data_IF_350905889233
#
_entry.id   IF_350905889233
#
_cell.length_a   1.000
_cell.length_b   1.000
_cell.length_c   1.000
_cell.angle_alpha   90.00
_cell.angle_beta   90.00
_cell.angle_gamma   90.00
#
_symmetry.space_group_name_H-M   'P 1'
#
loop_
_entity.id
_entity.type
_entity.pdbx_description
1 polymer ?
#
# COMPACT_ATOMS: atom_id res chain seq x y z
N UNK A 1 -58.54 38.35 76.32
CA UNK A 1 -58.10 39.82 76.78
C UNK A 1 -56.56 39.89 77.15
N UNK A 2 -55.92 40.10 76.37
CA UNK A 2 -54.14 40.61 76.82
C UNK A 2 -53.84 40.79 78.13
N UNK A 3 -52.61 40.57 78.40
CA UNK A 3 -51.48 41.39 78.78
C UNK A 3 -49.97 40.53 78.77
N UNK A 4 -49.77 41.84 78.46
CA UNK A 4 -47.70 41.49 78.49
C UNK A 4 -47.44 42.04 79.85
N UNK A 5 -46.12 41.62 80.84
CA UNK A 5 -45.22 42.14 81.26
C UNK A 5 -43.87 41.68 82.07
N UNK A 6 -42.67 41.93 81.14
CA UNK A 6 -41.32 42.10 82.37
C UNK A 6 -40.77 41.11 82.87
N UNK A 7 -39.81 40.02 82.54
CA UNK A 7 -38.35 40.87 82.44
C UNK A 7 -37.53 40.61 83.88
N UNK A 8 -36.19 40.60 84.11
CA UNK A 8 -34.68 39.51 83.31
C UNK A 8 -33.93 38.87 84.03
N UNK A 9 -32.89 37.73 83.41
CA UNK A 9 -31.74 37.78 83.73
C UNK A 9 -30.54 37.26 83.33
N UNK A 10 -29.68 36.95 82.81
CA UNK A 10 -28.40 36.17 81.96
C UNK A 10 -28.05 35.22 82.50
N UNK A 11 -26.84 34.94 81.98
CA UNK A 11 -26.12 33.90 80.49
C UNK A 11 -25.63 32.82 81.41
N UNK A 12 -25.61 31.95 79.82
CA UNK A 12 -23.81 31.51 79.54
C UNK A 12 -23.99 30.45 78.16
N UNK A 13 -23.61 30.82 77.12
CA UNK A 13 -22.67 29.92 76.31
C UNK A 13 -23.11 28.68 75.70
N UNK A 14 -22.52 29.41 74.31
CA UNK A 14 -21.86 27.95 73.32
C UNK A 14 -22.73 27.06 72.54
N UNK A 15 -22.89 27.65 71.12
CA UNK A 15 -22.03 26.78 70.06
C UNK A 15 -22.44 27.23 68.28
N UNK A 16 -20.92 27.48 67.82
CA UNK A 16 -21.23 28.33 66.62
C UNK A 16 -20.31 27.33 65.66
N UNK A 17 -21.71 26.49 65.12
CA UNK A 17 -20.41 25.49 64.23
C UNK A 17 -19.89 26.08 62.96
N UNK A 18 -18.68 26.51 62.44
CA UNK A 18 -18.15 26.52 60.99
C UNK A 18 -18.24 25.75 60.29
N UNK A 19 -18.70 25.82 59.48
CA UNK A 19 -18.48 24.83 58.18
C UNK A 19 -17.19 24.93 57.66
N UNK A 20 -16.07 24.56 57.85
CA UNK A 20 -15.06 24.01 56.82
C UNK A 20 -15.45 23.06 55.69
N UNK A 21 -15.36 23.89 54.15
CA UNK A 21 -15.52 23.56 52.93
C UNK A 21 -13.82 22.62 52.88
N UNK A 22 -14.32 21.39 52.83
CA UNK A 22 -13.27 20.72 52.51
C UNK A 22 -13.55 20.41 50.68
N UNK A 23 -12.20 20.58 49.99
CA UNK A 23 -12.46 20.21 48.66
C UNK A 23 -12.97 18.86 48.35
N UNK A 24 -13.81 18.82 47.76
CA UNK A 24 -14.06 17.22 47.38
C UNK A 24 -12.99 16.96 46.04
N UNK A 25 -12.06 15.87 46.75
CA UNK A 25 -11.23 15.40 46.06
C UNK A 25 -11.83 14.26 44.90
N UNK A 26 -13.19 13.85 45.75
CA UNK A 26 -13.30 12.84 44.03
C UNK A 26 -14.13 13.03 43.76
N UNK A 27 -14.27 14.49 43.46
CA UNK A 27 -15.66 15.41 42.27
C UNK A 27 -14.35 15.90 41.10
N UNK A 28 -13.18 16.09 41.63
CA UNK A 28 -11.81 16.24 40.78
C UNK A 28 -11.58 15.02 39.54
N UNK A 29 -11.08 14.16 40.23
CA UNK A 29 -11.01 12.61 39.77
C UNK A 29 -12.21 12.29 39.24
N UNK A 30 -13.29 12.45 38.76
CA UNK A 30 -14.46 11.87 38.17
C UNK A 30 -14.42 13.12 36.71
N UNK A 31 -14.37 14.48 36.94
CA UNK A 31 -14.19 15.16 36.02
C UNK A 31 -12.66 15.05 35.34
N UNK A 32 -11.80 14.65 35.95
CA UNK A 32 -10.42 14.26 34.84
C UNK A 32 -10.90 12.95 34.31
N UNK A 33 -11.22 11.97 34.73
CA UNK A 33 -11.84 10.83 34.13
C UNK A 33 -12.98 11.08 32.78
N UNK A 34 -14.09 12.09 33.07
CA UNK A 34 -14.93 12.31 32.42
C UNK A 34 -14.16 12.97 30.82
N UNK A 35 -13.24 13.75 31.28
CA UNK A 35 -12.63 14.83 30.37
C UNK A 35 -11.92 13.97 29.73
N UNK A 36 -11.01 13.22 29.65
CA UNK A 36 -9.93 12.23 29.54
C UNK A 36 -11.34 11.14 28.16
N UNK A 37 -12.03 10.38 28.80
CA UNK A 37 -13.25 9.98 27.84
C UNK A 37 -14.01 11.03 26.88
N UNK A 38 -14.35 11.78 27.12
CA UNK A 38 -14.58 12.80 26.12
C UNK A 38 -13.44 13.51 24.97
N UNK A 39 -12.48 13.47 25.12
CA UNK A 39 -11.24 13.93 24.51
C UNK A 39 -10.85 12.93 23.71
N UNK A 40 -10.54 11.43 24.43
CA UNK A 40 -10.58 10.31 23.91
C UNK A 40 -11.55 9.86 22.31
N UNK A 41 -13.28 10.07 22.80
CA UNK A 41 -13.98 10.80 22.30
C UNK A 41 -14.12 11.14 20.90
N UNK A 42 -13.28 12.12 21.46
CA UNK A 42 -13.48 13.44 20.48
C UNK A 42 -12.26 13.08 19.52
N UNK A 43 -11.12 13.01 20.32
CA UNK A 43 -9.87 11.88 19.37
C UNK A 43 -10.17 10.62 18.23
N UNK A 44 -10.96 9.91 18.76
CA UNK A 44 -12.04 8.97 18.32
C UNK A 44 -12.51 9.09 17.09
N UNK A 45 -13.19 10.23 17.19
CA UNK A 45 -14.44 10.38 16.45
C UNK A 45 -13.86 11.46 15.46
N UNK A 46 -12.51 12.38 15.90
CA UNK A 46 -11.75 12.91 15.09
C UNK A 46 -10.98 11.94 13.93
N UNK A 47 -10.57 11.03 14.62
CA UNK A 47 -9.92 9.92 13.87
C UNK A 47 -10.60 9.04 12.81
N UNK A 48 -12.24 8.76 13.45
CA UNK A 48 -13.20 8.54 12.71
C UNK A 48 -13.97 8.86 11.68
N UNK A 49 -14.24 10.59 11.26
CA UNK A 49 -13.99 11.68 10.91
C UNK A 49 -12.77 11.70 9.71
N UNK A 50 -11.57 11.67 9.56
CA UNK A 50 -10.38 11.65 9.48
C UNK A 50 -10.33 10.09 8.28
N UNK A 51 -10.94 9.06 8.75
CA UNK A 51 -10.39 8.02 7.98
C UNK A 51 -11.41 8.04 6.85
N UNK A 52 -12.90 8.53 7.01
CA UNK A 52 -13.71 8.16 5.79
C UNK A 52 -13.69 8.97 5.00
N UNK A 53 -12.58 9.85 4.19
CA UNK A 53 -12.63 11.23 3.42
C UNK A 53 -11.86 10.09 2.22
N UNK A 54 -11.98 9.30 1.84
CA UNK A 54 -11.50 8.42 0.15
C UNK A 54 -12.58 8.19 -0.24
N UNK A 55 -12.34 9.18 -1.48
CA UNK A 55 -13.25 8.88 -2.81
C UNK A 55 -12.80 8.36 -4.10
N UNK A 56 -13.66 7.06 -4.84
CA UNK A 56 -13.52 6.12 -5.84
C UNK A 56 -11.72 6.70 -6.23
N UNK A 57 -12.02 7.97 -7.08
CA UNK A 57 -11.13 8.68 -7.66
C UNK A 57 -9.50 8.83 -6.93
N UNK A 58 -9.60 9.08 -5.85
CA UNK A 58 -8.43 8.98 -4.60
C UNK A 58 -7.78 7.69 -4.73
N UNK A 59 -8.55 6.60 -4.39
CA UNK A 59 -9.03 5.19 -4.00
C UNK A 59 -8.28 4.36 -5.47
N UNK A 60 -8.45 5.06 -6.68
CA UNK A 60 -8.13 4.97 -7.47
C UNK A 60 -6.49 4.90 -8.09
N UNK A 61 -6.02 6.10 -7.45
CA UNK A 61 -4.68 6.06 -7.31
C UNK A 61 -3.99 5.46 -6.39
N UNK A 62 -4.08 5.71 -4.99
CA UNK A 62 -3.67 5.11 -4.01
C UNK A 62 -3.71 3.41 -4.73
N UNK A 63 -4.55 3.20 -5.31
CA UNK A 63 -4.67 1.80 -6.01
C UNK A 63 -3.46 1.38 -7.01
N UNK A 64 -3.33 2.11 -7.73
CA UNK A 64 -2.37 2.34 -9.04
C UNK A 64 -0.65 2.11 -8.52
N UNK A 65 -0.74 3.47 -7.56
CA UNK A 65 0.44 3.29 -6.98
C UNK A 65 0.60 2.58 -6.24
N UNK A 66 -0.13 1.45 -5.54
CA UNK A 66 0.35 0.27 -5.08
C UNK A 66 0.71 -0.93 -5.63
N UNK A 67 -0.11 -0.61 -7.10
CA UNK A 67 0.06 -2.23 -8.11
C UNK A 67 1.59 -1.81 -9.05
N UNK A 68 1.73 -0.63 -9.45
CA UNK A 68 2.36 -0.70 -10.75
C UNK A 68 3.59 -0.83 -10.20
N UNK A 69 4.09 -0.62 -8.79
CA UNK A 69 5.64 -0.15 -8.52
C UNK A 69 6.17 -0.88 -9.11
N UNK A 70 5.96 -2.62 -8.26
CA UNK A 70 7.15 -3.33 -8.68
C UNK A 70 6.42 -4.55 -9.71
N UNK A 71 5.13 -4.54 -9.86
CA UNK A 71 4.83 -5.27 -10.93
C UNK A 71 5.39 -4.73 -12.34
N UNK A 72 5.28 -3.99 -13.23
CA UNK A 72 5.80 -2.96 -14.18
C UNK A 72 7.17 -3.76 -14.54
N UNK A 73 8.37 -3.86 -13.28
CA UNK A 73 9.55 -3.88 -13.68
C UNK A 73 10.09 -5.17 -13.82
N UNK A 74 9.03 -6.11 -13.29
CA UNK A 74 9.75 -7.46 -13.31
C UNK A 74 8.72 -8.30 -14.83
N UNK A 75 7.73 -7.63 -15.36
CA UNK A 75 7.22 -8.22 -16.56
C UNK A 75 8.21 -8.45 -17.56
N UNK A 76 8.86 -7.45 -18.40
CA UNK A 76 9.28 -7.72 -19.40
C UNK A 76 10.22 -8.90 -19.25
N UNK A 77 10.84 -8.98 -17.91
CA UNK A 77 12.00 -10.91 -17.86
C UNK A 77 10.71 -11.82 -17.82
N UNK A 78 9.51 -11.59 -17.37
CA UNK A 78 8.56 -12.85 -17.77
C UNK A 78 8.39 -13.25 -19.06
N UNK A 79 7.88 -11.65 -19.72
CA UNK A 79 7.84 -12.22 -21.41
C UNK A 79 9.06 -12.75 -22.07
N UNK A 80 10.34 -12.33 -21.87
CA UNK A 80 11.45 -12.84 -22.52
C UNK A 80 11.21 -14.12 -22.03
N UNK A 81 10.22 -14.91 -20.84
CA UNK A 81 10.79 -16.12 -21.04
C UNK A 81 9.96 -16.99 -21.42
N UNK A 82 8.93 -16.25 -21.35
CA UNK A 82 7.21 -16.91 -22.13
C UNK A 82 7.25 -17.17 -23.60
N UNK A 83 7.82 -15.60 -24.25
CA UNK A 83 7.27 -15.05 -25.47
C UNK A 83 6.43 -14.19 -25.22
N UNK A 84 6.24 -13.05 -26.53
CA UNK A 84 5.60 -12.23 -26.61
C UNK A 84 3.52 -12.94 -26.46
N UNK A 85 3.25 -13.61 -27.14
CA UNK A 85 2.33 -14.55 -27.72
C UNK A 85 1.36 -14.93 -25.84
N UNK A 86 2.17 -15.89 -25.03
CA UNK A 86 1.91 -16.01 -23.60
C UNK A 86 1.97 -15.04 -22.92
N UNK A 87 3.02 -14.33 -22.75
CA UNK A 87 3.00 -13.23 -21.99
C UNK A 87 2.03 -12.00 -22.30
N UNK A 88 1.45 -11.30 -23.17
CA UNK A 88 -0.02 -11.03 -23.20
C UNK A 88 -1.04 -11.67 -22.94
N UNK A 89 -1.48 -12.86 -23.59
CA UNK A 89 -2.75 -13.66 -23.04
C UNK A 89 -2.39 -13.38 -21.43
N UNK A 90 -1.39 -14.32 -20.78
CA UNK A 90 -1.34 -13.98 -19.31
C UNK A 90 -1.69 -12.84 -18.49
N UNK A 91 -0.88 -11.98 -19.49
CA UNK A 91 -1.02 -10.50 -18.75
C UNK A 91 -2.40 -9.82 -18.33
N UNK A 92 -3.27 -10.12 -19.66
CA UNK A 92 -4.51 -9.67 -20.29
C UNK A 92 -5.40 -10.47 -18.77
N UNK A 93 -5.27 -11.64 -19.25
CA UNK A 93 -6.01 -12.68 -18.75
C UNK A 93 -6.16 -12.69 -17.47
N UNK A 94 -4.93 -12.35 -17.02
CA UNK A 94 -4.96 -12.36 -15.27
C UNK A 94 -5.40 -11.27 -14.50
N UNK A 95 -5.19 -9.95 -15.65
CA UNK A 95 -6.13 -9.10 -15.11
C UNK A 95 -7.68 -8.55 -15.43
N UNK A 96 -7.86 -9.49 -15.96
CA UNK A 96 -9.67 -10.30 -15.47
C UNK A 96 -9.53 -10.58 -14.85
N UNK A 97 -8.95 -11.72 -14.53
CA UNK A 97 -9.22 -12.35 -13.14
C UNK A 97 -9.29 -11.71 -11.75
N UNK A 98 -8.44 -10.74 -11.72
CA UNK A 98 -7.52 -9.72 -10.70
C UNK A 98 -8.79 -8.73 -10.90
N UNK A 99 -9.51 -8.28 -11.62
CA UNK A 99 -11.23 -7.33 -11.79
C UNK A 99 -11.62 -8.08 -11.11
N UNK A 100 -12.11 -9.32 -11.35
CA UNK A 100 -13.34 -9.97 -10.91
C UNK A 100 -12.90 -10.54 -9.33
N UNK A 101 -11.49 -11.17 -9.01
CA UNK A 101 -11.34 -11.02 -7.77
C UNK A 101 -11.92 -10.44 -6.93
N UNK A 102 -10.97 -9.32 -7.23
CA UNK A 102 -11.62 -7.60 -6.67
C UNK A 102 -12.80 -7.23 -5.87
N UNK A 103 -13.77 -7.44 -7.59
CA UNK A 103 -14.83 -7.47 -7.52
C UNK A 103 -15.69 -8.18 -6.30
N UNK A 104 -15.65 -9.25 -6.29
CA UNK A 104 -16.14 -10.25 -5.29
C UNK A 104 -15.91 -10.13 -3.78
N UNK A 105 -14.58 -9.30 -3.22
CA UNK A 105 -14.13 -8.79 -1.97
C UNK A 105 -15.00 -7.51 -1.68
N UNK A 106 -15.45 -7.05 -3.02
CA UNK A 106 -16.15 -5.36 -2.90
C UNK A 106 -17.37 -6.22 -2.84
N UNK A 107 -18.02 -7.40 -3.02
CA UNK A 107 -18.73 -7.86 -2.62
C UNK A 107 -19.09 -8.18 -0.99
N UNK A 108 -18.10 -8.85 -0.96
CA UNK A 108 -18.28 -9.55 0.67
C UNK A 108 -18.07 -8.66 1.92
N UNK A 109 -17.22 -7.36 1.46
CA UNK A 109 -17.38 -6.30 2.47
C UNK A 109 -18.64 -5.56 2.00
N UNK A 110 -19.39 -5.01 1.32
CA UNK A 110 -20.77 -4.61 1.32
C UNK A 110 -21.67 -5.42 1.87
N UNK A 111 -21.64 -6.65 1.82
CA UNK A 111 -22.27 -7.61 2.69
C UNK A 111 -22.23 -7.47 3.90
N UNK A 112 -20.69 -7.70 4.48
CA UNK A 112 -19.83 -8.11 5.67
C UNK A 112 -19.23 -6.50 6.29
N UNK A 113 -19.45 -5.59 6.88
CA UNK A 113 -19.31 -3.98 6.87
C UNK A 113 -18.16 -4.84 7.91
N UNK A 114 -18.60 -5.69 9.15
CA UNK A 114 -17.48 -5.71 10.17
C UNK A 114 -16.02 -6.27 9.39
N UNK A 115 -15.90 -6.68 8.47
CA UNK A 115 -14.73 -7.54 8.04
C UNK A 115 -13.73 -6.70 7.93
N UNK A 116 -12.82 -6.21 8.30
CA UNK A 116 -11.59 -5.11 7.97
C UNK A 116 -10.39 -5.47 7.73
N UNK A 117 -9.90 -6.46 7.41
CA UNK A 117 -9.05 -7.28 6.76
C UNK A 117 -9.01 -8.50 6.28
N UNK A 118 -8.49 -9.73 5.53
CA UNK A 118 -8.15 -10.71 5.11
C UNK A 118 -8.41 -11.50 6.25
N UNK A 119 -8.05 -11.66 7.26
CA UNK A 119 -8.01 -12.17 8.40
C UNK A 119 -9.42 -12.67 8.75
N UNK A 120 -10.42 -11.37 8.68
CA UNK A 120 -11.92 -11.76 9.37
C UNK A 120 -12.63 -12.70 8.24
N UNK A 121 -12.19 -12.13 6.80
CA UNK A 121 -12.79 -12.73 6.01
C UNK A 121 -12.70 -14.66 5.64
N UNK A 122 -11.65 -14.56 6.43
CA UNK A 122 -10.46 -15.80 6.60
C UNK A 122 -11.77 -16.60 7.96
N UNK A 123 -11.96 -15.68 8.75
CA UNK A 123 -12.84 -15.78 9.92
C UNK A 123 -14.42 -16.45 9.81
N UNK A 124 -14.68 -15.57 8.27
CA UNK A 124 -16.14 -15.80 8.48
C UNK A 124 -16.28 -17.08 7.33
N UNK A 125 -15.49 -17.71 6.58
CA UNK A 125 -15.42 -18.82 6.12
C UNK A 125 -15.33 -20.26 6.67
N UNK A 126 -14.28 -20.21 7.82
CA UNK A 126 -13.56 -21.30 8.33
C UNK A 126 -13.63 -20.98 10.46
N UNK A 127 -13.97 -19.76 10.51
CA UNK A 127 -14.29 -19.73 12.00
C UNK A 127 -12.72 -19.37 12.32
N UNK A 128 -12.45 -20.07 13.67
CA UNK A 128 -11.14 -19.54 14.05
C UNK A 128 -9.78 -19.95 13.63
N UNK A 129 -10.04 -21.31 12.88
CA UNK A 129 -8.76 -21.83 11.87
C UNK A 129 -8.94 -20.47 11.02
N UNK A 130 -9.49 -20.52 10.20
CA UNK A 130 -9.31 -19.63 9.24
C UNK A 130 -9.19 -18.13 9.22
N UNK A 131 -9.70 -17.44 10.28
CA UNK A 131 -8.77 -16.34 11.21
C UNK A 131 -7.14 -16.22 11.15
N UNK A 132 -6.91 -17.74 11.58
CA UNK A 132 -5.43 -17.80 12.11
C UNK A 132 -4.10 -17.74 10.55
N UNK A 133 -5.02 -18.90 9.53
CA UNK A 133 -4.47 -19.42 8.70
C UNK A 133 -4.47 -17.98 7.74
N UNK A 134 -5.69 -17.39 7.34
CA UNK A 134 -5.52 -16.52 6.67
C UNK A 134 -4.58 -14.84 7.06
N UNK A 135 -4.63 -15.17 8.05
CA UNK A 135 -3.97 -14.09 9.07
C UNK A 135 -2.61 -14.13 8.98
N UNK A 136 -1.88 -15.07 9.19
CA UNK A 136 -0.38 -15.06 8.65
C UNK A 136 -0.21 -15.11 7.10
N UNK A 137 -1.10 -15.89 6.05
CA UNK A 137 -1.02 -15.65 4.58
C UNK A 137 -0.48 -14.32 4.75
N UNK A 138 -2.09 -13.20 5.32
CA UNK A 138 -1.89 -11.98 4.80
C UNK A 138 -0.76 -11.33 5.48
N UNK A 139 -0.87 -11.53 6.76
CA UNK A 139 0.78 -10.70 7.20
C UNK A 139 2.29 -11.31 6.51
N UNK A 140 2.61 -12.15 5.78
CA UNK A 140 3.64 -12.97 5.42
C UNK A 140 3.38 -12.02 4.46
N UNK A 141 2.39 -12.56 3.29
CA UNK A 141 2.27 -11.28 2.03
C UNK A 141 2.68 -10.32 2.29
N UNK A 142 2.35 -9.27 2.56
CA UNK A 142 2.39 -8.26 2.75
C UNK A 142 3.85 -8.12 3.69
N UNK A 143 4.66 -8.02 4.74
CA UNK A 143 6.10 -8.61 4.90
C UNK A 143 7.27 -8.84 3.40
N UNK A 144 6.85 -9.84 2.76
CA UNK A 144 7.50 -10.09 1.83
C UNK A 144 7.33 -9.09 0.47
N UNK A 145 5.85 -8.28 0.37
CA UNK A 145 6.06 -7.24 -0.38
C UNK A 145 6.54 -6.05 -0.20
N UNK A 146 6.88 -5.67 1.35
CA UNK A 146 7.89 -4.05 1.56
C UNK A 146 9.03 -4.79 1.53
N UNK A 147 9.87 -6.14 1.84
CA UNK A 147 10.99 -7.26 1.40
C UNK A 147 11.40 -6.49 0.10
N UNK A 148 10.37 -6.88 -1.15
CA UNK A 148 10.30 -6.38 -2.39
C UNK A 148 10.62 -5.03 -2.84
N UNK A 149 10.18 -4.07 -2.11
CA UNK A 149 10.55 -2.37 -2.42
C UNK A 149 12.37 -2.18 -1.64
N UNK A 150 12.23 -3.13 -0.46
CA UNK A 150 13.61 -3.03 0.25
C UNK A 150 14.73 -3.24 -1.07
N UNK A 151 14.39 -4.39 -1.35
CA UNK A 151 15.22 -4.96 -2.71
C UNK A 151 15.79 -3.97 -3.50
N UNK A 152 14.26 -3.51 -4.09
CA UNK A 152 14.33 -3.13 -5.59
C UNK A 152 14.72 -1.49 -4.97
N UNK A 153 14.61 -0.73 -3.45
CA UNK A 153 15.53 0.41 -2.86
C UNK A 153 17.14 0.26 -2.84
N UNK A 154 17.56 -1.17 -2.81
CA UNK A 154 18.69 -1.70 -2.67
C UNK A 154 19.20 -1.66 -3.66
N UNK A 155 18.66 -2.33 -4.65
CA UNK A 155 19.54 -2.01 -6.38
C UNK A 155 19.65 -0.74 -6.80
N UNK A 156 18.28 0.04 -6.51
CA UNK A 156 18.53 1.54 -6.55
C UNK A 156 19.85 2.47 -6.43
N UNK A 157 19.96 2.24 -5.00
CA UNK A 157 21.39 2.75 -4.51
C UNK A 157 22.41 2.01 -4.84
N UNK A 158 22.79 0.76 -5.44
CA UNK A 158 23.81 -0.03 -6.08
C UNK A 158 24.22 0.56 -7.42
N UNK A 159 22.92 0.90 -8.02
CA UNK A 159 23.04 1.31 -9.20
C UNK A 159 23.42 2.89 -9.24
N UNK A 160 22.94 3.55 -8.67
CA UNK A 160 23.16 4.92 -8.34
C UNK A 160 24.62 5.71 -7.72
N UNK A 161 25.12 4.25 -6.88
CA UNK A 161 26.34 5.06 -6.74
C UNK A 161 27.49 4.09 -7.12
N UNK A 162 27.59 3.13 -7.97
CA UNK A 162 28.41 2.16 -8.97
C UNK A 162 29.30 1.38 -7.99
N UNK A 163 28.20 1.04 -7.15
CA UNK A 163 27.97 -0.16 -5.85
C UNK A 163 29.46 0.51 -4.98
N UNK A 164 28.88 1.55 -4.76
CA UNK A 164 29.14 1.90 -3.37
C UNK A 164 29.94 1.61 -1.99
N UNK A 165 28.59 0.84 -1.97
CA UNK A 165 28.42 -0.01 -0.51
C UNK A 165 27.88 -1.27 -0.45
N UNK A 166 28.18 -2.18 0.74
CA UNK A 166 27.45 -3.31 0.50
C UNK A 166 25.78 -3.47 0.43
N UNK A 167 25.70 -4.53 -0.91
CA UNK A 167 23.72 -4.55 -0.35
C UNK A 167 23.23 -4.96 0.66
N UNK A 168 23.97 -5.16 1.68
CA UNK A 168 23.15 -5.11 3.11
C UNK A 168 23.15 -3.80 3.77
N UNK A 169 24.21 -2.42 3.43
CA UNK A 169 24.39 -1.36 3.89
C UNK A 169 23.05 -0.98 3.36
N UNK A 170 23.00 -1.01 1.92
CA UNK A 170 22.05 -0.13 1.33
C UNK A 170 20.37 -1.03 1.63
N UNK A 171 20.53 -2.05 2.08
CA UNK A 171 19.20 -2.85 2.28
C UNK A 171 18.65 -2.13 3.58
N UNK A 172 19.66 -1.99 4.40
CA UNK A 172 19.47 -1.37 5.95
C UNK A 172 18.83 0.02 5.88
N UNK A 173 19.32 0.67 5.16
CA UNK A 173 19.05 2.13 4.82
C UNK A 173 17.92 2.19 4.01
N UNK A 174 17.61 0.86 2.99
CA UNK A 174 16.08 1.16 2.32
C UNK A 174 15.14 0.78 3.24
N UNK A 175 15.27 0.26 4.03
CA UNK A 175 14.13 -0.56 5.29
C UNK A 175 13.94 0.41 6.40
N UNK A 176 14.81 1.38 6.70
CA UNK A 176 15.01 2.44 7.34
C UNK A 176 14.21 3.60 6.32
N UNK A 177 14.36 4.26 5.46
CA UNK A 177 13.76 4.94 5.14
C UNK A 177 12.12 4.53 4.74
N UNK A 178 11.68 3.24 3.86
CA UNK A 178 10.28 2.74 4.22
C UNK A 178 9.84 3.05 5.76
N UNK A 179 10.60 2.59 6.72
CA UNK A 179 9.53 2.58 8.17
C UNK A 179 9.53 4.50 8.20
N UNK A 180 10.35 5.36 7.79
CA UNK A 180 10.20 6.40 8.10
C UNK A 180 8.58 7.27 7.07
N UNK A 181 8.91 6.89 6.28
CA UNK A 181 7.53 7.07 5.06
C UNK A 181 6.79 6.01 5.50
N UNK A 182 6.43 5.27 5.75
CA UNK A 182 5.06 4.66 6.51
C UNK A 182 4.90 5.18 8.21
N UNK A 183 5.37 6.24 8.80
CA UNK A 183 4.34 6.65 9.72
C UNK A 183 3.28 7.71 9.33
N UNK A 184 2.92 8.34 7.87
CA UNK A 184 1.76 9.17 7.96
C UNK A 184 0.50 8.04 8.45
N UNK A 185 -0.04 8.88 8.85
CA UNK A 185 -1.63 8.71 10.02
C UNK A 185 -2.54 7.86 9.01
N UNK A 186 -2.53 8.38 7.76
CA UNK A 186 -4.09 8.32 7.19
C UNK A 186 -3.89 8.08 5.53
N UNK A 187 -4.76 6.99 5.02
CA UNK A 187 -4.45 6.83 3.69
C UNK A 187 -4.89 7.94 2.92
N UNK A 188 -5.57 8.95 2.99
CA UNK A 188 -5.83 10.49 2.60
C UNK A 188 -4.78 11.35 2.51
N UNK A 189 -3.77 11.19 3.13
CA UNK A 189 -2.43 11.72 3.16
C UNK A 189 -1.34 11.17 2.23
N UNK A 190 -1.58 9.35 2.14
CA UNK A 190 -1.09 8.82 1.10
C UNK A 190 -1.19 8.97 -0.25
N UNK A 191 -2.70 9.20 -0.24
CA UNK A 191 -3.19 9.54 -1.99
C UNK A 191 -2.47 10.84 -2.52
N UNK A 192 -2.10 11.39 -1.28
CA UNK A 192 -1.29 13.04 -2.09
C UNK A 192 -0.44 12.90 -2.75
N UNK A 193 0.66 12.09 -1.80
CA UNK A 193 1.93 11.40 -2.02
C UNK A 193 1.98 10.20 -3.32
N UNK A 194 0.87 9.39 -3.06
CA UNK A 194 0.15 8.86 -4.73
C UNK A 194 0.06 9.72 -5.90
N UNK A 195 0.34 10.47 -6.10
CA UNK A 195 0.28 11.43 -7.44
C UNK A 195 1.50 11.79 -7.36
N UNK A 196 2.51 11.82 -6.77
CA UNK A 196 3.71 12.01 -7.25
C UNK A 196 4.43 10.95 -7.54
N UNK A 197 4.13 9.78 -6.24
CA UNK A 197 4.54 8.25 -6.79
C UNK A 197 3.82 7.35 -8.57
N UNK A 198 2.84 8.07 -8.81
CA UNK A 198 1.99 8.16 -9.79
C UNK A 198 2.86 8.41 -11.01
N UNK A 199 3.38 9.61 -11.71
CA UNK A 199 4.02 10.81 -11.76
C UNK A 199 5.25 9.74 -11.93
N UNK A 200 6.14 9.74 -10.77
CA UNK A 200 7.67 8.97 -10.56
C UNK A 200 7.40 7.81 -11.58
N UNK A 201 6.63 6.86 -11.50
CA UNK A 201 6.56 5.60 -12.03
C UNK A 201 6.47 5.21 -13.41
N UNK A 202 5.28 6.58 -13.85
CA UNK A 202 4.96 6.71 -15.37
C UNK A 202 6.40 7.57 -16.17
N UNK A 203 6.77 7.94 -15.56
CA UNK A 203 8.37 8.78 -15.77
C UNK A 203 9.06 7.79 -16.04
N UNK A 204 9.57 6.99 -15.34
CA UNK A 204 10.20 5.92 -15.12
C UNK A 204 10.38 5.09 -15.83
N UNK A 205 8.93 4.47 -16.52
CA UNK A 205 8.48 3.48 -17.15
C UNK A 205 8.81 3.80 -18.67
N UNK A 206 8.64 5.51 -18.93
CA UNK A 206 8.62 5.60 -20.54
C UNK A 206 10.03 6.40 -20.38
N UNK A 207 10.86 6.24 -19.52
CA UNK A 207 12.52 6.54 -19.90
C UNK A 207 12.70 5.29 -20.22
N UNK A 208 12.47 4.26 -19.62
CA UNK A 208 13.14 2.95 -19.60
C UNK A 208 12.55 2.31 -21.00
N UNK A 209 11.45 2.51 -21.85
CA UNK A 209 10.60 2.13 -22.82
C UNK A 209 11.52 3.47 -23.76
N UNK A 210 11.47 4.37 -23.99
CA UNK A 210 12.42 5.53 -24.93
C UNK A 210 14.12 4.52 -24.86
N UNK A 211 14.26 4.60 -24.28
CA UNK A 211 15.91 4.49 -23.62
C UNK A 211 16.42 3.12 -24.36
N UNK A 212 15.43 2.08 -24.07
CA UNK A 212 15.47 0.45 -24.94
C UNK A 212 14.83 0.78 -26.33
N UNK A 213 14.37 1.20 -26.39
CA UNK A 213 14.29 1.40 -28.08
C UNK A 213 14.94 2.05 -28.87
N UNK A 214 15.68 3.20 -28.54
CA UNK A 214 16.63 3.65 -29.37
C UNK A 214 17.96 2.97 -28.98
N UNK A 215 18.76 2.55 -28.18
CA UNK A 215 19.38 1.59 -28.43
C UNK A 215 19.26 0.14 -29.31
N UNK A 216 17.97 -0.32 -29.40
CA UNK A 216 17.38 -1.34 -30.31
C UNK A 216 18.11 -0.95 -31.67
N UNK A 217 17.19 0.29 -31.90
CA UNK A 217 17.50 1.01 -33.37
C UNK A 217 18.75 1.37 -33.41
N UNK A 218 19.42 2.12 -32.54
CA UNK A 218 21.22 1.77 -32.98
C UNK A 218 22.31 1.17 -33.12
N UNK A 219 21.55 0.18 -32.77
CA UNK A 219 22.43 -1.47 -32.75
C UNK A 219 22.67 -1.77 -33.83
N UNK A 220 23.50 -2.84 -34.13
CA UNK A 220 24.21 -3.39 -35.59
C UNK A 220 23.42 -4.19 -35.97
N UNK A 221 22.38 -3.49 -36.94
CA UNK A 221 21.11 -4.57 -37.56
C UNK A 221 19.74 -4.15 -36.91
N UNK A 222 19.75 -2.66 -36.35
CA UNK A 222 19.19 -2.27 -35.66
C UNK A 222 17.32 -2.70 -35.43
N UNK A 223 16.00 -2.28 -35.17
CA UNK A 223 15.36 -3.28 -34.37
C UNK A 223 14.94 -4.92 -35.06
N UNK A 224 15.77 -5.20 -36.19
CA UNK A 224 15.62 -6.02 -36.55
C UNK A 224 16.60 -7.53 -36.22
N UNK A 225 17.32 -6.86 -35.09
CA UNK A 225 18.57 -7.84 -34.51
C UNK A 225 18.25 -8.44 -32.92
N UNK A 226 17.21 -7.83 -32.47
CA UNK A 226 16.76 -7.60 -31.05
C UNK A 226 15.99 -9.29 -31.09
N UNK A 227 16.51 -10.20 -30.45
CA UNK A 227 16.28 -11.24 -30.11
C UNK A 227 14.95 -11.78 -29.51
N UNK A 228 13.82 -11.25 -29.57
CA UNK A 228 12.94 -10.90 -29.48
C UNK A 228 11.90 -12.38 -29.84
N UNK A 229 11.19 -12.85 -29.01
CA UNK A 229 9.88 -14.33 -29.62
C UNK A 229 9.23 -14.16 -29.39
N UNK A 230 7.81 -14.60 -30.54
CA UNK A 230 6.43 -15.04 -30.17
C UNK A 230 6.68 -15.41 -29.19
N UNK A 231 7.18 -16.99 -29.20
CA UNK A 231 7.02 -18.36 -28.71
C UNK A 231 7.90 -17.79 -27.32
N UNK A 232 7.85 -19.33 -27.11
CA UNK A 232 8.59 -19.37 -25.56
C UNK A 232 10.09 -19.52 -25.83
N UNK A 233 11.16 -19.37 -24.72
CA UNK A 233 12.50 -19.49 -24.81
C UNK A 233 12.80 -20.93 -25.13
N UNK A 234 13.42 -21.36 -26.02
CA UNK A 234 14.19 -22.49 -25.65
C UNK A 234 14.52 -23.23 -24.71
N UNK A 235 14.53 -24.17 -24.90
CA UNK A 235 14.47 -25.44 -23.54
C UNK A 235 13.95 -24.62 -22.03
N UNK A 236 12.77 -23.84 -22.17
CA UNK A 236 12.21 -23.33 -21.10
C UNK A 236 11.65 -25.04 -20.43
N UNK A 237 12.39 -24.83 -18.94
CA UNK A 237 11.68 -25.39 -17.53
C UNK A 237 10.62 -25.20 -17.00
N UNK A 238 10.01 -26.14 -16.57
CA UNK A 238 8.67 -26.03 -15.71
C UNK A 238 9.13 -24.73 -14.56
N UNK A 239 10.38 -24.88 -14.01
CA UNK A 239 10.51 -23.78 -12.83
C UNK A 239 10.26 -22.62 -13.54
N UNK A 240 11.03 -22.69 -14.65
CA UNK A 240 11.43 -20.78 -15.19
C UNK A 240 9.47 -20.34 -15.94
N UNK A 241 9.21 -20.77 -16.88
CA UNK A 241 7.50 -21.22 -16.45
C UNK A 241 6.71 -20.39 -15.65
N UNK A 242 6.63 -21.48 -14.38
CA UNK A 242 6.34 -21.29 -13.05
C UNK A 242 6.37 -19.89 -12.28
N UNK A 243 7.99 -19.68 -12.52
CA UNK A 243 8.45 -18.02 -12.33
C UNK A 243 7.82 -16.85 -12.95
N UNK A 244 7.87 -17.38 -13.62
CA UNK A 244 7.34 -16.14 -14.77
C UNK A 244 6.01 -16.00 -15.01
N UNK A 245 5.15 -16.63 -14.57
CA UNK A 245 3.63 -16.65 -14.47
C UNK A 245 3.42 -16.48 -13.28
N UNK A 246 4.11 -16.68 -12.08
CA UNK A 246 3.93 -16.19 -10.50
C UNK A 246 4.63 -14.75 -10.90
N UNK A 247 5.65 -14.03 -11.33
CA UNK A 247 5.95 -12.91 -11.58
C UNK A 247 4.39 -12.09 -12.74
N UNK A 248 4.09 -12.80 -13.10
CA UNK A 248 2.72 -11.24 -14.00
C UNK A 248 1.37 -12.10 -12.75
N UNK A 249 1.73 -13.10 -11.91
CA UNK A 249 0.41 -13.06 -10.84
C UNK A 249 0.55 -12.18 -9.84
N UNK A 250 2.03 -11.96 -9.17
CA UNK A 250 2.41 -10.92 -8.20
C UNK A 250 2.17 -9.45 -8.58
N UNK A 251 2.72 -9.03 -10.01
CA UNK A 251 2.60 -7.84 -10.87
C UNK A 251 0.57 -7.48 -9.90
N UNK A 252 -0.24 -8.33 -10.55
CA UNK A 252 -1.87 -7.88 -10.15
C UNK A 252 -2.04 -8.73 -8.79
N UNK A 253 -1.16 -8.17 -7.85
CA UNK A 253 -1.90 -9.04 -6.41
C UNK A 253 -2.29 -7.51 -5.35
N UNK A 254 -2.80 -6.70 -5.90
CA UNK A 254 -3.06 -5.14 -5.65
C UNK A 254 -4.31 -5.63 -4.79
N UNK A 255 -4.81 -6.98 -4.46
CA UNK A 255 -6.06 -7.03 -3.98
C UNK A 255 -6.09 -7.19 -2.69
N UNK A 256 -4.57 -7.21 -1.74
CA UNK A 256 -3.89 -7.44 -0.38
C UNK A 256 -4.72 -6.41 0.17
N UNK A 257 -4.73 -5.43 -0.10
CA UNK A 257 -5.17 -3.98 0.99
C UNK A 257 -6.56 -3.64 0.51
N UNK A 258 -7.52 -4.21 -0.35
CA UNK A 258 -8.71 -3.67 -0.42
C UNK A 258 -9.89 -3.71 0.68
N UNK A 259 -9.58 -4.77 1.44
CA UNK A 259 -10.69 -4.43 2.68
C UNK A 259 -10.42 -3.18 3.99
N UNK A 260 -9.29 -2.73 3.88
CA UNK A 260 -8.77 -1.57 4.62
C UNK A 260 -9.01 -0.48 4.03
N UNK A 261 -8.71 -0.42 2.58
CA UNK A 261 -8.80 0.71 1.67
C UNK A 261 -10.48 1.07 1.84
N UNK A 262 -11.64 -0.14 1.56
CA UNK A 262 -12.88 0.42 1.74
C UNK A 262 -13.44 1.00 3.10
N UNK A 263 -12.91 0.10 4.04
CA UNK A 263 -13.26 1.54 5.61
C UNK A 263 -12.61 2.65 5.36
N UNK A 264 -11.81 2.82 4.60
CA UNK A 264 -11.49 4.55 4.15
C UNK A 264 -12.56 5.29 3.97
N UNK A 265 -13.39 4.41 2.73
CA UNK A 265 -14.12 5.02 1.89
C UNK A 265 -15.30 5.54 2.49
N UNK A 266 -15.33 7.39 2.35
CA UNK A 266 -16.90 7.63 2.67
C UNK A 266 -18.34 6.94 1.79
N UNK A 267 -17.72 6.39 0.27
CA UNK A 267 -19.03 5.68 -0.10
C UNK A 267 -18.60 4.00 -0.79
N UNK A 268 -18.29 3.42 0.26
CA UNK A 268 -17.83 1.67 -0.43
C UNK A 268 -18.46 0.98 -1.39
N UNK A 269 -19.63 1.47 -1.97
CA UNK A 269 -19.99 0.89 -3.32
C UNK A 269 -19.58 1.31 -4.02
N UNK A 270 -19.10 2.87 -4.15
CA UNK A 270 -18.10 3.47 -5.24
C UNK A 270 -16.78 2.67 -5.66
N UNK A 271 -16.53 1.89 -4.87
CA UNK A 271 -15.39 0.78 -4.88
C UNK A 271 -14.93 0.30 -5.97
N UNK A 272 -16.42 -0.44 -6.80
CA UNK A 272 -15.88 -1.18 -8.20
C UNK A 272 -15.54 0.10 -9.14
N UNK A 273 -15.93 0.81 -8.91
CA UNK A 273 -15.49 2.17 -9.96
C UNK A 273 -13.69 2.12 -10.06
N UNK A 274 -13.53 2.56 -9.00
CA UNK A 274 -11.68 2.20 -9.25
C UNK A 274 -11.01 0.93 -9.33
N UNK A 275 -11.84 -0.05 -9.17
CA UNK A 275 -10.73 -1.54 -10.16
C UNK A 275 -10.45 -1.52 -10.96
N UNK A 276 -12.55 -0.89 -11.57
CA UNK A 276 -12.70 -1.54 -13.20
C UNK A 276 -11.68 0.17 -13.78
N UNK A 277 -11.45 1.12 -13.15
CA UNK A 277 -10.61 1.75 -13.87
C UNK A 277 -9.06 1.68 -13.70
N UNK A 278 -8.46 1.07 -12.02
CA UNK A 278 -6.69 0.29 -11.92
C UNK A 278 -6.94 -0.76 -12.88
N UNK A 279 -7.57 -1.77 -12.96
CA UNK A 279 -7.22 -2.60 -13.42
C UNK A 279 -7.33 -2.59 -15.19
N UNK A 280 -8.08 -1.89 -15.81
CA UNK A 280 -8.27 -1.64 -17.18
C UNK A 280 -6.16 -0.57 -17.59
N UNK A 281 -5.82 0.54 -16.75
CA UNK A 281 -5.06 1.38 -16.71
C UNK A 281 -3.45 0.37 -16.44
N UNK A 282 -3.69 -1.03 -15.34
CA UNK A 282 -2.63 -1.63 -15.13
C UNK A 282 -2.58 -2.75 -16.50
N UNK A 283 -4.05 -3.12 -16.75
CA UNK A 283 -3.37 -4.24 -18.00
C UNK A 283 -2.81 -3.35 -19.04
N UNK A 284 -2.87 -2.36 -19.24
CA UNK A 284 -2.35 -1.19 -20.50
C UNK A 284 -0.75 -1.01 -20.32
N UNK A 285 -0.61 -0.85 -18.77
CA UNK A 285 0.85 -0.24 -18.87
C UNK A 285 1.42 -1.58 -18.42
N UNK A 286 0.80 -2.47 -18.08
CA UNK A 286 1.49 -3.96 -17.85
C UNK A 286 2.01 -4.52 -18.71
N UNK A 287 0.71 -4.59 -19.98
CA UNK A 287 1.30 -5.24 -21.52
C UNK A 287 2.23 -4.46 -22.08
N UNK A 288 1.97 -3.03 -22.24
CA UNK A 288 3.05 -2.02 -22.89
C UNK A 288 4.45 -2.16 -22.42
N UNK A 289 4.29 -1.89 -21.40
CA UNK A 289 5.99 -2.23 -20.39
C UNK A 289 6.56 -3.33 -20.90
N UNK A 290 5.64 -4.62 -20.39
CA UNK A 290 6.13 -5.98 -20.97
C UNK A 290 6.52 -6.37 -22.29
N UNK A 291 5.75 -6.07 -23.00
CA UNK A 291 5.70 -5.89 -24.66
C UNK A 291 7.09 -5.20 -25.73
N UNK A 292 7.18 -3.86 -25.13
CA UNK A 292 7.53 -2.90 -25.91
C UNK A 292 9.45 -2.95 -25.12
N UNK A 293 9.63 -3.08 -23.55
CA UNK A 293 10.63 -3.90 -23.60
C UNK A 293 11.18 -4.74 -23.55
N UNK A 294 10.43 -6.07 -23.67
CA UNK A 294 11.23 -7.01 -24.47
C UNK A 294 11.18 -6.77 -25.83
N UNK A 295 10.42 -6.54 -26.40
CA UNK A 295 10.45 -6.15 -28.13
C UNK A 295 12.06 -5.51 -28.37
N UNK A 296 12.26 -4.41 -27.56
CA UNK A 296 13.47 -4.03 -27.81
C UNK A 296 14.59 -4.34 -26.92
N UNK A 297 14.42 -5.30 -26.03
CA UNK A 297 15.98 -5.63 -25.38
C UNK A 297 16.39 -6.87 -25.64
N UNK A 298 15.44 -7.70 -26.19
CA UNK A 298 15.27 -9.62 -26.53
C UNK A 298 15.01 -10.04 -24.95
N UNK A 299 16.14 -11.40 -24.87
CA UNK A 299 16.12 -12.54 -24.10
C UNK A 299 16.81 -11.94 -22.91
N UNK A 300 17.58 -11.10 -22.96
CA UNK A 300 18.56 -10.36 -22.22
C UNK A 300 18.23 -9.11 -21.16
N UNK A 301 16.92 -9.44 -21.20
CA UNK A 301 16.22 -8.24 -20.46
C UNK A 301 16.24 -8.48 -19.03
N UNK A 302 16.75 -7.60 -17.95
CA UNK A 302 17.00 -7.48 -16.27
C UNK A 302 15.50 -7.77 -15.95
N UNK A 303 15.53 -7.99 -14.57
CA UNK A 303 14.67 -7.51 -13.85
C UNK A 303 15.15 -7.23 -12.11
N UNK A 304 14.90 -5.66 -11.47
CA UNK A 304 14.01 -5.02 -12.42
C UNK A 304 14.41 -4.11 -13.79
N UNK A 305 13.31 -3.71 -15.00
CA UNK A 305 13.89 -3.64 -16.39
C UNK A 305 14.72 -2.45 -16.57
N UNK A 306 14.40 -1.34 -15.72
CA UNK A 306 15.05 -0.32 -14.99
C UNK A 306 16.76 -0.48 -15.84
N UNK A 307 17.58 -1.76 -15.22
CA UNK A 307 18.38 -1.85 -15.54
C UNK A 307 19.09 -1.99 -17.21
N UNK A 308 18.00 -2.51 -17.94
CA UNK A 308 18.14 -2.98 -18.86
C UNK A 308 18.61 -1.53 -19.91
N UNK A 309 18.15 -0.28 -19.72
CA UNK A 309 18.06 0.84 -20.18
C UNK A 309 19.48 1.53 -20.32
N UNK A 310 20.52 0.48 -19.54
CA UNK A 310 21.81 0.96 -20.12
C UNK A 310 22.65 2.00 -18.90
N UNK A 311 24.03 1.83 -18.35
CA UNK A 311 24.53 2.36 -17.36
C UNK A 311 24.40 3.94 -16.81
N UNK A 312 24.13 4.66 -17.75
CA UNK A 312 23.72 6.54 -17.21
C UNK A 312 22.19 6.03 -17.35
N UNK A 313 21.16 5.96 -18.59
CA UNK A 313 19.60 5.93 -18.23
C UNK A 313 19.35 5.19 -17.72
N UNK A 314 19.72 3.93 -16.98
CA UNK A 314 18.96 3.11 -15.72
C UNK A 314 19.26 4.13 -14.63
N UNK A 315 20.47 4.88 -14.10
CA UNK A 315 20.62 6.00 -12.95
C UNK A 315 19.61 7.03 -13.19
N UNK A 316 19.49 7.37 -13.91
CA UNK A 316 18.60 8.71 -14.48
C UNK A 316 16.86 8.15 -13.78
N UNK A 317 16.65 7.09 -14.44
CA UNK A 317 15.40 5.72 -14.11
C UNK A 317 15.29 5.70 -12.66
N UNK A 318 15.87 5.21 -12.43
CA UNK A 318 16.28 4.74 -10.82
C UNK A 318 15.98 5.93 -9.93
N UNK A 319 16.56 7.01 -10.33
CA UNK A 319 16.31 8.18 -10.04
C UNK A 319 15.22 8.91 -9.50
N UNK A 320 14.44 8.96 -10.68
CA UNK A 320 13.33 9.51 -11.02
C UNK A 320 12.47 8.53 -10.32
N UNK A 321 12.47 6.87 -9.95
CA UNK A 321 11.54 5.56 -9.47
C UNK A 321 11.68 5.96 -7.61
N UNK A 322 12.80 6.70 -7.57
CA UNK A 322 13.10 6.77 -5.95
C UNK A 322 11.84 6.85 -5.07
N UNK A 323 11.23 8.06 -5.56
CA UNK A 323 9.54 8.38 -4.99
C UNK A 323 9.22 7.22 -5.00
N UNK A 324 8.63 6.64 -5.98
CA UNK A 324 7.66 5.01 -5.64
C UNK A 324 8.08 4.10 -5.17
N UNK A 325 9.62 3.99 -5.48
CA UNK A 325 9.87 2.48 -4.45
C UNK A 325 9.48 2.84 -3.14
N UNK A 326 9.70 4.12 -2.37
CA UNK A 326 9.59 4.35 -0.91
C UNK A 326 8.46 4.50 -0.64
N UNK A 327 7.23 5.31 -1.28
CA UNK A 327 5.96 5.95 -0.86
C UNK A 327 4.94 4.46 -1.54
N UNK A 328 5.05 4.01 -2.24
CA UNK A 328 4.31 2.48 -2.73
C UNK A 328 4.66 1.49 -1.61
N UNK A 329 5.74 1.36 -1.39
CA UNK A 329 6.26 0.61 0.27
C UNK A 329 5.96 0.91 1.22
N UNK A 330 5.97 1.86 1.68
CA UNK A 330 5.44 2.41 2.75
C UNK A 330 4.30 1.62 3.21
N UNK A 331 3.25 2.02 2.32
CA UNK A 331 1.83 1.68 2.44
C UNK A 331 1.14 0.68 2.69
N UNK A 332 2.04 -0.54 2.38
CA UNK A 332 1.98 -1.76 2.45
C UNK A 332 2.41 -1.94 4.04
N UNK A 333 3.37 -1.54 4.79
CA UNK A 333 4.12 -1.20 5.94
C UNK A 333 2.33 -0.56 6.93
N UNK A 334 2.11 0.71 6.56
CA UNK A 334 1.01 1.19 7.22
C UNK A 334 -0.26 -0.12 7.33
N UNK A 335 -0.50 -0.91 6.23
CA UNK A 335 -1.60 -1.83 6.72
C UNK A 335 -1.34 -2.89 7.32
N UNK A 336 -0.04 -3.53 7.07
CA UNK A 336 0.51 -4.55 8.33
C UNK A 336 0.46 -3.74 10.01
N UNK A 337 0.99 -2.88 9.77
CA UNK A 337 1.09 -2.31 11.60
C UNK A 337 -0.81 -2.09 11.95
N UNK A 338 -1.36 -1.52 10.94
CA UNK A 338 -2.96 -1.99 11.66
C UNK A 338 -3.62 -2.69 11.83
N UNK A 339 -3.04 -3.93 10.99
CA UNK A 339 -3.47 -4.98 11.32
C UNK A 339 -3.12 -5.87 12.15
N UNK A 340 -1.82 -5.66 12.82
CA UNK A 340 -1.23 -5.54 14.08
C UNK A 340 -1.43 -5.11 15.53
N UNK A 341 -1.81 -3.86 15.04
CA UNK A 341 -1.67 -3.03 16.83
C UNK A 341 -3.60 -2.49 16.58
N UNK A 342 -4.38 -2.90 15.61
CA UNK A 342 -5.30 -1.82 15.24
C UNK A 342 -6.55 -2.93 15.87
#
# INVERSE_FOLDING_TARGET
MDQINTAPTAPTDSKKSRRESVPDMFDTRTGEVAEINDMEKQKAAEGNAHFHRLGWKRLTVVLIVEAIALGCLSLPSAFATLGMVAGVILTVGLGFVAIYTSHVVGQVKLAFPEVSHYADAGRLMFGKFGYELVGVMFALQLIFLVGSHCLTGTIAFLNLTNNGACSVVFGVVSAIILLIVAIPPSFAEVAILGYIDFVSISIAVAITIIATGVQAGDSVGGMSSVDWSAWPKDNLSFTDAFIAITNIVFAYSFAVCQFSFMDEMHTPRDYVKSIWALGLIEIGIYTLTGALIYAFVGSEVKSPALLSAGPTISKIAFGVALPVIFISGSINTTVVARYIHG
#
